data_IF_716441532033
#
_entry.id   IF_716441532033
#
_cell.length_a   1.000
_cell.length_b   1.000
_cell.length_c   1.000
_cell.angle_alpha   90.00
_cell.angle_beta   90.00
_cell.angle_gamma   90.00
#
_symmetry.space_group_name_H-M   'P 1'
#
loop_
_entity.id
_entity.type
_entity.pdbx_description
1 polymer ?
#
# COMPACT_ATOMS: atom_id res chain seq x y z
N UNK A 1 -7.32 -20.84 16.46
CA UNK A 1 -8.50 -19.97 16.78
C UNK A 1 -8.54 -18.90 16.25
N UNK A 2 -7.32 -18.17 16.19
CA UNK A 2 -7.56 -17.20 15.24
C UNK A 2 -8.25 -16.85 14.02
N UNK A 3 -7.94 -17.82 13.11
CA UNK A 3 -8.31 -17.94 12.03
C UNK A 3 -9.60 -18.37 11.93
N UNK A 4 -10.08 -18.71 13.09
CA UNK A 4 -11.79 -18.78 12.76
C UNK A 4 -12.60 -17.30 13.13
N UNK A 5 -12.09 -17.07 14.14
CA UNK A 5 -12.54 -15.78 14.23
C UNK A 5 -12.19 -14.48 12.79
N UNK A 6 -11.02 -14.55 12.11
CA UNK A 6 -11.21 -13.56 11.10
C UNK A 6 -11.82 -14.50 9.68
N UNK A 7 -12.05 -15.87 10.09
CA UNK A 7 -12.52 -16.06 8.26
C UNK A 7 -13.67 -15.63 7.81
N UNK A 8 -14.48 -14.49 8.93
CA UNK A 8 -15.84 -14.40 8.74
C UNK A 8 -15.67 -13.01 9.06
N UNK A 9 -16.24 -11.97 8.00
CA UNK A 9 -16.47 -10.80 8.01
C UNK A 9 -17.19 -10.24 9.09
N UNK A 10 -17.07 -10.00 10.35
CA UNK A 10 -17.80 -9.74 11.68
C UNK A 10 -17.26 -7.91 11.62
N UNK A 11 -18.12 -6.93 11.84
CA UNK A 11 -17.56 -5.56 11.79
C UNK A 11 -16.50 -5.41 13.47
N UNK A 12 -17.37 -6.40 14.25
CA UNK A 12 -16.20 -6.24 15.60
C UNK A 12 -14.47 -6.43 15.52
N UNK A 13 -14.37 -7.31 14.32
CA UNK A 13 -13.02 -7.79 13.59
C UNK A 13 -11.85 -6.55 13.53
N UNK A 14 -13.20 -5.51 12.47
CA UNK A 14 -11.98 -4.39 12.15
C UNK A 14 -12.56 -3.40 13.21
N UNK A 15 -12.81 -3.04 14.17
CA UNK A 15 -13.11 -2.59 15.19
C UNK A 15 -11.71 -3.11 16.09
N UNK A 16 -11.79 -4.26 16.64
CA UNK A 16 -10.51 -4.72 17.20
C UNK A 16 -9.34 -4.21 16.52
N UNK A 17 -9.04 -4.64 15.05
CA UNK A 17 -7.82 -4.08 14.70
C UNK A 17 -7.54 -2.35 14.11
N UNK A 18 -8.33 -1.73 13.90
CA UNK A 18 -8.50 -0.21 14.04
C UNK A 18 -7.54 0.48 15.53
N UNK A 19 -8.67 -0.05 16.89
CA UNK A 19 -8.08 -0.02 17.78
C UNK A 19 -6.98 -0.49 18.07
N UNK A 20 -6.31 -1.65 17.85
CA UNK A 20 -4.63 -1.99 17.70
C UNK A 20 -3.65 -1.09 16.95
N UNK A 21 -4.64 -0.96 16.30
CA UNK A 21 -3.33 0.31 15.14
C UNK A 21 -3.06 1.83 15.99
N UNK A 22 -4.84 2.68 16.85
CA UNK A 22 -4.51 3.50 17.54
C UNK A 22 -3.50 3.00 18.70
N UNK A 23 -3.64 2.20 19.16
CA UNK A 23 -2.66 1.80 20.37
C UNK A 23 -1.40 1.51 19.70
N UNK A 24 -0.73 1.31 19.20
CA UNK A 24 0.58 0.83 18.59
C UNK A 24 1.30 2.32 18.03
N UNK A 25 0.14 3.29 17.38
CA UNK A 25 0.59 4.69 17.01
C UNK A 25 0.78 5.21 18.23
N UNK A 26 0.05 5.22 19.36
CA UNK A 26 0.47 6.15 20.31
C UNK A 26 1.56 5.43 21.34
N UNK A 27 1.69 4.35 20.89
CA UNK A 27 3.14 3.91 21.49
C UNK A 27 4.26 4.03 20.80
N UNK A 28 4.21 4.19 19.46
CA UNK A 28 5.44 4.67 18.92
C UNK A 28 5.43 6.11 19.23
N UNK A 29 4.75 6.85 18.77
CA UNK A 29 4.85 8.57 19.59
C UNK A 29 5.46 8.58 20.28
N UNK A 30 5.85 7.61 21.33
CA UNK A 30 6.75 8.02 22.80
C UNK A 30 7.65 8.04 22.37
N UNK A 31 8.32 7.38 21.18
CA UNK A 31 9.75 7.41 21.26
C UNK A 31 10.38 9.04 20.11
N UNK A 32 8.90 9.63 20.12
CA UNK A 32 9.44 10.97 19.54
C UNK A 32 8.53 11.87 19.61
N UNK A 33 9.14 12.67 21.07
CA UNK A 33 8.40 13.50 22.02
C UNK A 33 8.12 14.93 21.75
N UNK A 34 9.49 15.14 20.34
CA UNK A 34 9.81 16.42 20.30
C UNK A 34 9.29 17.12 19.36
N UNK A 35 8.17 16.86 18.80
CA UNK A 35 6.95 17.53 18.35
C UNK A 35 5.19 17.79 18.61
N UNK A 36 5.30 17.68 19.76
CA UNK A 36 3.93 17.56 20.32
C UNK A 36 3.62 19.51 21.10
N UNK A 37 4.81 19.98 21.31
CA UNK A 37 4.47 21.41 21.48
C UNK A 37 3.81 21.90 20.86
N UNK A 38 3.08 22.04 19.37
CA UNK A 38 2.40 22.97 18.57
C UNK A 38 1.06 21.99 18.41
N UNK A 39 0.37 23.46 18.06
CA UNK A 39 -1.02 22.56 17.84
C UNK A 39 -1.34 22.30 16.31
N UNK A 40 -0.50 22.59 15.51
CA UNK A 40 -0.07 22.02 14.25
C UNK A 40 0.78 20.50 14.32
N UNK A 41 1.61 20.38 14.96
CA UNK A 41 1.64 18.92 15.10
C UNK A 41 0.69 18.19 15.84
N UNK A 42 0.01 18.22 16.64
CA UNK A 42 -1.12 17.69 16.71
C UNK A 42 -1.80 17.93 15.69
N UNK A 43 -2.07 18.55 15.02
CA UNK A 43 -3.28 18.58 13.86
C UNK A 43 -2.67 17.52 12.67
N UNK A 44 -1.15 17.33 12.00
CA UNK A 44 -0.72 16.30 11.17
C UNK A 44 -0.50 15.02 11.64
N UNK A 45 -0.48 14.64 13.31
CA UNK A 45 -0.37 13.45 13.69
C UNK A 45 -1.43 12.92 13.78
N UNK A 46 -2.62 13.52 14.33
CA UNK A 46 -4.18 13.17 14.07
C UNK A 46 -4.87 12.65 12.54
N UNK A 47 -3.82 13.64 11.35
CA UNK A 47 -4.25 13.33 9.89
C UNK A 47 -3.61 12.29 9.57
N UNK A 48 -2.28 12.23 10.10
CA UNK A 48 -1.95 10.81 9.66
C UNK A 48 -2.59 9.62 10.13
N UNK A 49 -3.03 9.68 11.29
CA UNK A 49 -3.77 7.97 11.81
C UNK A 49 -5.21 8.36 10.90
N UNK A 50 -5.53 9.20 11.12
CA UNK A 50 -7.05 9.24 10.15
C UNK A 50 -6.79 8.28 8.87
N UNK A 51 -5.56 8.81 8.22
CA UNK A 51 -4.93 8.46 6.94
C UNK A 51 -4.52 6.85 6.75
N UNK A 52 -3.61 6.54 8.08
CA UNK A 52 -3.74 4.81 8.07
C UNK A 52 -5.00 4.31 8.53
N UNK A 53 -5.60 4.48 9.27
CA UNK A 53 -7.10 4.14 9.22
C UNK A 53 -7.56 3.89 7.85
N UNK A 54 -7.87 5.50 7.54
CA UNK A 54 -8.39 5.05 6.11
C UNK A 54 -7.77 4.04 4.49
N UNK A 55 -6.11 3.99 5.21
CA UNK A 55 -5.78 2.90 4.37
C UNK A 55 -6.09 1.75 4.46
N UNK A 56 -6.74 1.03 5.82
CA UNK A 56 -6.83 -0.07 5.96
C UNK A 56 -8.62 -0.51 5.55
N UNK A 57 -9.11 0.64 5.54
CA UNK A 57 -10.87 0.32 5.12
C UNK A 57 -10.53 0.35 3.94
N UNK A 58 -9.72 1.18 2.98
CA UNK A 58 -9.91 1.23 1.41
C UNK A 58 -9.46 -0.22 0.78
N UNK A 59 -8.30 -0.70 1.86
CA UNK A 59 -7.69 -2.11 1.26
C UNK A 59 -9.13 -3.38 1.40
N UNK A 60 -9.63 -3.02 2.58
CA UNK A 60 -10.47 -4.16 2.74
C UNK A 60 -12.11 -4.17 1.52
N UNK A 61 -12.25 -2.37 1.78
CA UNK A 61 -13.52 -2.17 0.15
C UNK A 61 -12.91 -2.33 -0.80
N UNK A 62 -11.82 -2.54 -1.53
CA UNK A 62 -10.77 -3.29 -2.70
C UNK A 62 -11.07 -4.46 -2.73
N UNK A 63 -10.98 -5.21 -1.86
CA UNK A 63 -10.76 -6.84 -1.74
C UNK A 63 -12.60 -7.51 -1.87
N UNK A 64 -12.95 -6.96 -0.91
CA UNK A 64 -14.40 -7.50 -1.10
C UNK A 64 -15.19 -7.04 -2.30
N UNK A 65 -15.03 -5.93 -2.97
CA UNK A 65 -16.01 -5.19 -3.74
C UNK A 65 -15.84 -5.64 -5.01
N UNK A 66 -14.39 -6.38 -5.34
CA UNK A 66 -13.84 -7.04 -6.55
C UNK A 66 -13.72 -8.52 -6.24
N UNK A 67 -14.33 -9.20 -5.40
CA UNK A 67 -14.32 -10.35 -5.03
C UNK A 67 -12.61 -10.78 -5.28
N UNK A 68 -11.86 -10.09 -4.76
CA UNK A 68 -10.75 -10.54 -4.52
C UNK A 68 -9.79 -11.59 -3.57
N UNK A 69 -11.05 -11.27 -2.40
CA UNK A 69 -10.94 -12.54 -1.55
C UNK A 69 -12.17 -12.93 -0.81
N UNK A 70 -12.63 -13.88 -0.42
CA UNK A 70 -13.76 -14.22 -0.22
C UNK A 70 -14.50 -13.23 1.17
N UNK A 71 -15.44 -13.65 1.68
CA UNK A 71 -16.11 -12.28 3.26
C UNK A 71 -15.65 -12.78 4.36
N UNK A 72 -14.15 -12.50 4.23
CA UNK A 72 -13.48 -12.73 5.75
C UNK A 72 -12.58 -11.13 6.04
N UNK A 73 -11.70 -11.33 7.07
CA UNK A 73 -10.84 -10.16 7.16
C UNK A 73 -9.23 -10.29 7.48
N UNK A 74 -9.10 -11.37 6.75
CA UNK A 74 -7.52 -11.18 6.78
C UNK A 74 -6.87 -10.72 5.80
N UNK A 75 -7.14 -9.91 4.84
CA UNK A 75 -6.45 -8.59 3.83
C UNK A 75 -6.18 -7.47 5.13
N UNK A 76 -7.35 -7.31 6.11
CA UNK A 76 -7.34 -6.34 6.48
C UNK A 76 -6.02 -6.56 7.59
N UNK A 77 -6.25 -7.99 8.53
CA UNK A 77 -4.86 -8.10 9.80
C UNK A 77 -3.69 -8.26 8.70
N UNK A 78 -3.06 -8.79 7.94
CA UNK A 78 -2.21 -9.01 6.75
C UNK A 78 -1.81 -7.07 6.47
N UNK A 79 -2.47 -6.37 6.45
CA UNK A 79 -2.33 -5.30 6.23
C UNK A 79 -1.50 -4.68 7.30
N UNK A 80 -2.19 -4.41 8.26
CA UNK A 80 -2.19 -3.88 9.81
C UNK A 80 -0.50 -4.59 10.29
N UNK A 81 -0.24 -5.84 10.46
CA UNK A 81 0.39 -6.68 10.63
C UNK A 81 1.99 -6.11 9.91
N UNK A 82 1.56 -6.26 8.51
CA UNK A 82 2.70 -5.13 8.18
C UNK A 82 2.74 -3.61 8.15
N UNK A 83 2.36 -3.21 8.45
CA UNK A 83 2.40 -1.39 9.39
C UNK A 83 2.78 -1.45 10.63
N UNK A 84 2.68 -2.68 11.53
CA UNK A 84 3.22 -2.41 12.68
C UNK A 84 4.96 -3.57 12.46
N UNK A 85 5.01 -3.87 11.45
CA UNK A 85 6.52 -4.61 11.38
C UNK A 85 7.49 -3.87 11.14
N UNK A 86 6.91 -2.55 10.54
CA UNK A 86 7.96 -1.51 10.04
C UNK A 86 6.99 -0.22 10.97
N UNK A 87 7.65 0.30 12.30
CA UNK A 87 7.17 0.97 12.85
C UNK A 87 7.36 2.35 12.61
N UNK A 88 8.60 2.84 12.12
CA UNK A 88 9.19 3.69 10.93
C UNK A 88 8.28 4.20 10.10
N UNK A 89 7.72 3.49 9.49
CA UNK A 89 6.13 3.68 8.80
C UNK A 89 4.93 4.27 8.88
N UNK A 90 5.04 4.37 10.48
CA UNK A 90 3.72 4.79 10.84
C UNK A 90 3.62 6.15 11.36
N UNK A 91 5.24 7.29 11.20
CA UNK A 91 5.37 8.32 11.34
C UNK A 91 5.67 9.15 10.12
N UNK A 92 6.02 8.71 8.93
CA UNK A 92 6.63 9.10 7.90
C UNK A 92 5.84 9.62 6.84
N UNK A 93 5.33 10.68 7.50
CA UNK A 93 4.30 11.75 6.64
C UNK A 93 3.89 11.46 5.27
N UNK A 94 5.17 11.96 4.34
CA UNK A 94 5.08 11.80 3.27
C UNK A 94 5.03 10.88 2.20
N UNK A 95 5.15 9.04 3.01
CA UNK A 95 5.22 8.20 2.32
C UNK A 95 3.65 7.24 2.60
N UNK A 96 3.00 8.02 3.95
CA UNK A 96 1.49 7.48 4.27
C UNK A 96 0.73 8.24 3.10
N UNK A 97 0.85 9.40 3.20
CA UNK A 97 -0.01 10.12 2.13
C UNK A 97 0.58 9.88 0.56
N UNK A 98 1.45 9.59 0.20
CA UNK A 98 1.50 9.09 -1.07
C UNK A 98 1.00 7.78 -1.62
N UNK A 99 1.36 6.79 -0.36
CA UNK A 99 0.57 5.22 -0.18
C UNK A 99 -0.81 5.52 -0.04
N UNK A 100 -1.49 6.37 0.34
CA UNK A 100 -2.72 6.76 0.74
C UNK A 100 -3.30 7.16 -1.13
N UNK A 101 -2.66 7.56 -1.35
CA UNK A 101 -3.32 7.75 -2.86
C UNK A 101 -3.43 6.88 -4.14
N UNK A 102 -1.90 6.28 -3.90
CA UNK A 102 -1.53 4.90 -4.57
C UNK A 102 -3.16 3.75 -4.33
N UNK A 103 -3.42 3.56 -3.10
CA UNK A 103 -4.91 2.69 -2.61
C UNK A 103 -5.98 3.63 -3.48
N UNK A 104 -6.00 4.77 -3.52
CA UNK A 104 -7.20 5.06 -4.23
C UNK A 104 -6.98 4.59 -6.04
N UNK A 105 -5.87 5.13 -6.52
CA UNK A 105 -5.80 5.06 -7.67
C UNK A 105 -5.94 3.07 -8.02
N UNK A 106 -5.46 2.19 -7.35
CA UNK A 106 -5.64 1.09 -7.17
C UNK A 106 -6.99 0.50 -7.14
N UNK A 107 -7.84 0.90 -6.28
CA UNK A 107 -9.28 0.82 -5.80
C UNK A 107 -9.69 1.22 -7.35
N UNK A 108 -9.68 2.21 -8.16
CA UNK A 108 -10.12 2.43 -9.53
C UNK A 108 -9.84 1.79 -10.45
N UNK A 109 -8.36 1.08 -10.21
CA UNK A 109 -8.06 0.27 -11.21
C UNK A 109 -8.28 -1.17 -10.81
N UNK A 110 -8.38 -1.61 -9.95
CA UNK A 110 -9.22 -2.82 -10.24
C UNK A 110 -10.39 -2.82 -10.66
N UNK A 111 -11.34 -2.31 -10.06
CA UNK A 111 -12.74 -1.83 -10.31
C UNK A 111 -13.01 -1.36 -11.89
N UNK A 112 -11.79 -1.27 -12.75
CA UNK A 112 -12.03 -1.55 -14.15
C UNK A 112 -12.70 -2.40 -14.88
N UNK A 113 -12.52 -3.88 -14.20
CA UNK A 113 -12.98 -5.12 -14.91
C UNK A 113 -14.77 -4.84 -14.49
N UNK A 114 -15.17 -4.18 -13.92
CA UNK A 114 -17.08 -4.03 -14.60
C UNK A 114 -17.55 -2.99 -15.77
N UNK A 115 -16.19 -2.58 -16.30
CA UNK A 115 -16.19 -1.58 -16.91
C UNK A 115 -17.20 -0.42 -17.29
N UNK A 116 -17.85 -0.18 -16.42
CA UNK A 116 -18.54 0.95 -15.72
C UNK A 116 -18.03 2.21 -15.81
N UNK A 117 -18.10 2.94 -16.21
CA UNK A 117 -17.43 4.36 -16.43
C UNK A 117 -15.82 4.48 -16.42
N UNK A 118 -14.89 3.38 -17.47
CA UNK A 118 -14.17 3.13 -17.82
C UNK A 118 -12.91 4.54 -18.22
N UNK A 119 -13.56 5.50 -18.42
CA UNK A 119 -12.55 6.65 -19.00
C UNK A 119 -12.42 7.60 -17.24
N UNK A 120 -13.45 7.80 -16.74
CA UNK A 120 -13.69 8.45 -15.00
C UNK A 120 -12.57 7.51 -14.43
N UNK A 121 -12.56 6.04 -14.22
CA UNK A 121 -11.83 5.42 -13.56
C UNK A 121 -10.01 5.50 -14.05
N UNK A 122 -10.09 5.82 -15.07
CA UNK A 122 -8.52 5.83 -15.42
C UNK A 122 -8.12 7.18 -15.48
N UNK A 123 -9.11 8.55 -15.59
CA UNK A 123 -8.64 9.92 -15.15
C UNK A 123 -8.29 10.00 -13.68
N UNK A 124 -9.23 9.51 -12.81
CA UNK A 124 -9.07 9.32 -11.62
C UNK A 124 -7.85 8.51 -11.00
N UNK A 125 -7.58 7.55 -11.47
CA UNK A 125 -6.36 6.75 -11.19
C UNK A 125 -5.50 6.99 -11.59
N UNK A 126 -5.11 7.89 -12.63
CA UNK A 126 -3.60 8.73 -13.44
C UNK A 126 -3.54 9.98 -12.42
N UNK A 127 -4.85 10.41 -11.81
CA UNK A 127 -4.76 11.61 -10.80
C UNK A 127 -4.30 11.65 -9.37
N UNK A 128 -4.86 10.43 -9.17
CA UNK A 128 -4.28 10.07 -7.40
C UNK A 128 -2.90 9.65 -7.76
N UNK A 129 -2.43 8.67 -8.76
CA UNK A 129 -0.94 8.40 -9.17
C UNK A 129 -0.17 9.48 -9.07
N UNK A 130 -0.43 10.47 -9.81
CA UNK A 130 0.32 11.64 -9.87
C UNK A 130 0.75 12.70 -8.43
N UNK A 131 -0.79 13.11 -7.94
CA UNK A 131 -0.87 13.63 -6.55
C UNK A 131 -0.13 12.75 -5.53
N UNK A 132 0.48 11.65 -5.67
CA UNK A 132 1.52 10.20 -5.19
C UNK A 132 2.58 10.71 -5.25
N UNK A 133 2.89 11.44 -6.57
CA UNK A 133 4.41 11.84 -7.04
C UNK A 133 5.02 12.78 -6.34
N UNK A 134 3.91 13.81 -5.78
CA UNK A 134 4.67 15.40 -5.09
C UNK A 134 4.85 15.06 -3.52
N UNK A 135 4.51 13.78 -3.27
CA UNK A 135 5.11 13.06 -1.86
C UNK A 135 6.55 12.22 -2.31
N UNK A 136 6.10 11.94 -2.91
CA UNK A 136 7.70 10.85 -3.20
C UNK A 136 7.94 10.44 -4.43
N UNK A 137 8.71 10.95 -5.44
CA UNK A 137 8.88 11.11 -6.75
C UNK A 137 8.66 9.69 -7.59
N UNK A 138 9.35 8.81 -6.57
CA UNK A 138 9.41 7.60 -7.71
C UNK A 138 7.94 6.82 -7.42
N UNK A 139 6.86 7.02 -7.08
CA UNK A 139 5.14 6.60 -6.60
C UNK A 139 4.64 6.69 -8.27
N UNK A 140 4.98 7.50 -8.96
CA UNK A 140 5.06 7.89 -10.72
C UNK A 140 5.32 6.97 -11.38
N UNK A 141 6.00 5.94 -11.32
CA UNK A 141 5.79 4.22 -11.88
C UNK A 141 4.34 3.54 -11.65
N UNK A 142 3.80 3.78 -10.95
CA UNK A 142 2.48 3.16 -10.72
C UNK A 142 1.55 4.08 -12.33
N UNK A 143 2.01 4.77 -12.50
CA UNK A 143 1.67 5.05 -14.25
C UNK A 143 1.50 3.98 -14.88
N UNK A 144 2.41 3.03 -15.03
CA UNK A 144 2.08 1.77 -15.54
C UNK A 144 1.76 0.70 -15.51
N UNK A 145 0.44 0.37 -14.44
CA UNK A 145 -0.59 0.23 -13.99
C UNK A 145 -1.56 0.82 -14.77
N UNK A 146 -1.86 2.08 -15.06
CA UNK A 146 -3.11 2.31 -15.45
C UNK A 146 -2.80 1.84 -17.19
N UNK A 147 -1.71 1.92 -17.58
CA UNK A 147 -1.86 1.90 -19.44
C UNK A 147 -1.85 0.76 -19.69
N UNK A 148 -0.98 -0.76 -18.30
CA UNK A 148 -1.51 -2.33 -18.82
C UNK A 148 -3.09 -2.25 -18.36
N UNK A 149 -4.10 -1.34 -17.46
CA UNK A 149 -5.24 -1.68 -17.36
C UNK A 149 -6.20 -1.65 -18.58
N UNK A 150 -5.50 -0.12 -19.13
CA UNK A 150 -5.88 0.02 -21.08
C UNK A 150 -5.69 -0.79 -21.63
N UNK A 151 -4.71 -1.73 -21.62
CA UNK A 151 -4.25 -2.52 -22.56
C UNK A 151 -5.40 -3.67 -22.61
N UNK A 152 -5.26 -4.34 -21.69
CA UNK A 152 -6.59 -5.13 -21.16
C UNK A 152 -7.94 -4.73 -21.42
N UNK A 153 -8.32 -4.11 -21.39
CA UNK A 153 -9.98 -3.54 -20.73
C UNK A 153 -10.28 -2.56 -21.74
N UNK A 154 -9.81 -1.65 -22.38
CA UNK A 154 -10.51 -0.85 -23.02
C UNK A 154 -9.21 -0.11 -24.07
N UNK A 155 -8.79 -0.93 -25.00
CA UNK A 155 -7.42 -0.74 -25.79
C UNK A 155 -8.01 0.08 -27.48
N UNK A 156 -9.39 -0.17 -27.64
CA UNK A 156 -10.02 0.31 -28.64
C UNK A 156 -10.22 1.59 -28.82
N UNK A 157 -9.92 2.19 -27.80
CA UNK A 157 -10.59 3.94 -27.98
C UNK A 157 -9.37 4.36 -27.54
N UNK A 158 -8.58 5.06 -28.42
CA UNK A 158 -7.69 6.42 -28.40
C UNK A 158 -7.73 6.98 -27.08
N UNK A 159 -9.05 7.69 -27.10
CA UNK A 159 -9.24 8.09 -25.85
C UNK A 159 -8.71 7.77 -24.56
N UNK A 160 -9.19 6.77 -24.13
CA UNK A 160 -8.25 6.40 -23.21
C UNK A 160 -6.83 6.65 -22.96
N UNK A 161 -6.08 6.80 -23.85
CA UNK A 161 -4.76 6.79 -23.65
C UNK A 161 -3.83 7.75 -23.62
N UNK A 162 -5.08 9.07 -23.69
CA UNK A 162 -5.10 10.27 -23.85
C UNK A 162 -5.27 10.62 -22.03
N UNK A 163 -6.09 9.86 -21.74
CA UNK A 163 -6.49 10.55 -20.31
C UNK A 163 -5.17 10.49 -19.15
N UNK A 164 -4.35 9.46 -19.27
CA UNK A 164 -3.21 10.12 -18.29
C UNK A 164 -2.36 10.97 -18.63
N UNK A 165 -2.21 11.33 -19.60
CA UNK A 165 -1.53 13.02 -19.89
C UNK A 165 -2.29 14.13 -19.49
N UNK A 166 -3.48 14.28 -20.01
CA UNK A 166 -4.53 15.09 -19.32
C UNK A 166 -4.00 15.37 -17.84
N UNK A 167 -4.26 14.03 -17.11
CA UNK A 167 -4.03 13.72 -15.62
C UNK A 167 -2.73 14.68 -15.03
N UNK A 168 -1.48 14.11 -15.91
CA UNK A 168 -0.71 15.12 -15.68
C UNK A 168 -0.46 16.14 -15.57
N UNK A 169 -1.09 16.82 -16.57
CA UNK A 169 -0.82 18.30 -16.89
C UNK A 169 -1.94 19.09 -15.72
N UNK A 170 -2.75 18.59 -15.05
CA UNK A 170 -3.75 18.99 -14.63
C UNK A 170 -3.16 18.72 -13.19
N UNK A 171 -2.29 17.67 -12.79
CA UNK A 171 -2.06 17.75 -11.35
C UNK A 171 -0.86 18.61 -11.29
N UNK A 172 0.22 18.51 -12.36
CA UNK A 172 1.50 19.59 -12.81
C UNK A 172 1.05 21.10 -12.93
N UNK A 173 -0.06 21.88 -13.37
CA UNK A 173 -0.47 22.78 -12.92
C UNK A 173 -0.86 23.42 -11.88
N UNK A 174 -1.50 22.11 -11.47
CA UNK A 174 -1.96 22.36 -9.73
C UNK A 174 -0.62 23.16 -9.07
N UNK A 175 0.12 22.34 -9.53
CA UNK A 175 1.57 21.57 -8.15
C UNK A 175 2.11 22.80 -8.43
N UNK A 176 2.57 23.63 -9.85
CA UNK A 176 3.16 24.56 -10.06
C UNK A 176 2.21 25.58 -9.55
N UNK A 177 1.40 26.25 -9.81
CA UNK A 177 0.65 27.13 -8.86
C UNK A 177 0.88 27.36 -7.35
N UNK A 178 0.36 26.16 -6.43
CA UNK A 178 1.14 25.50 -5.34
C UNK A 178 2.78 25.99 -4.93
N UNK A 179 3.64 26.16 -5.55
CA UNK A 179 4.57 26.19 -5.57
C UNK A 179 5.11 27.45 -5.85
N UNK A 180 4.45 27.95 -6.67
CA UNK A 180 4.62 29.62 -6.52
C UNK A 180 4.14 30.62 -6.05
N UNK A 181 3.09 29.95 -5.53
CA UNK A 181 2.21 31.65 -4.40
C UNK A 181 2.50 30.82 -2.77
N UNK A 182 2.64 29.65 -2.69
CA UNK A 182 3.01 28.96 -1.22
C UNK A 182 3.98 28.50 -0.89
N UNK A 183 4.90 27.78 -1.26
CA UNK A 183 6.00 26.95 -1.17
C UNK A 183 6.62 27.07 -2.14
N UNK A 184 7.85 27.54 -2.56
CA UNK A 184 8.88 27.50 -3.74
C UNK A 184 9.67 26.23 -3.81
N UNK A 185 10.06 25.90 -2.22
CA UNK A 185 10.73 24.56 -1.50
C UNK A 185 10.25 23.34 -1.78
N UNK A 186 8.82 23.22 -2.65
CA UNK A 186 8.57 22.22 -2.74
C UNK A 186 8.79 21.65 -4.00
N UNK A 187 9.29 22.69 -5.11
CA UNK A 187 10.15 22.12 -6.26
C UNK A 187 11.48 21.68 -6.09
N UNK A 188 12.40 22.03 -5.26
CA UNK A 188 13.78 21.27 -4.75
C UNK A 188 13.45 19.82 -4.14
N UNK A 189 12.25 19.88 -3.04
CA UNK A 189 12.10 18.84 -2.66
C UNK A 189 11.46 17.30 -3.58
N UNK A 190 10.98 18.11 -4.62
CA UNK A 190 10.54 17.23 -5.72
C UNK A 190 12.13 16.58 -6.39
N UNK A 191 12.40 17.51 -6.47
CA UNK A 191 13.94 16.96 -7.64
C UNK A 191 14.27 16.12 -6.67
N UNK A 192 15.13 16.60 -5.31
CA UNK A 192 15.69 15.59 -4.45
C UNK A 192 15.39 14.43 -4.09
N UNK A 193 14.07 14.33 -4.01
CA UNK A 193 13.08 13.19 -3.50
C UNK A 193 13.67 11.97 -4.92
N UNK A 194 13.49 13.03 -6.29
CA UNK A 194 13.96 12.25 -7.66
C UNK A 194 15.49 11.64 -7.87
N UNK A 195 16.35 12.14 -6.82
CA UNK A 195 17.42 11.25 -7.02
C UNK A 195 17.36 9.39 -7.14
N UNK A 196 18.41 8.63 -7.69
CA UNK A 196 18.53 7.22 -7.51
C UNK A 196 19.47 6.80 -6.82
N UNK A 197 19.12 5.99 -5.46
CA UNK A 197 20.48 5.79 -5.09
C UNK A 197 20.16 4.10 -5.11
N UNK A 198 21.71 3.44 -4.84
CA UNK A 198 21.23 1.85 -5.41
C UNK A 198 22.40 1.08 -3.93
N UNK A 199 22.78 2.38 -2.75
CA UNK A 199 23.47 1.90 -1.77
C UNK A 199 22.28 1.29 -1.01
N UNK A 200 22.68 -0.09 -0.33
CA UNK A 200 21.90 -0.52 0.59
C UNK A 200 22.22 -0.50 2.37
N UNK A 201 23.87 0.23 2.41
CA UNK A 201 24.07 0.11 3.73
C UNK A 201 23.38 1.23 4.91
N UNK A 202 22.19 1.17 4.10
CA UNK A 202 21.18 1.77 5.37
C UNK A 202 20.61 1.13 6.74
N UNK A 203 21.26 0.06 6.97
CA UNK A 203 20.54 -0.72 8.13
C UNK A 203 21.68 -0.02 9.53
N UNK A 204 20.27 0.27 10.34
CA UNK A 204 21.22 0.81 11.73
C UNK A 204 20.78 -0.17 13.01
N UNK A 205 19.46 -1.15 12.27
CA UNK A 205 19.75 -1.92 13.47
C UNK A 205 19.11 -3.21 13.11
N UNK A 206 19.64 -4.67 14.20
CA UNK A 206 19.28 -5.82 13.37
C UNK A 206 18.60 -6.33 14.02
N UNK A 207 17.26 -5.31 14.42
CA UNK A 207 15.74 -5.63 14.57
C UNK A 207 15.16 -5.66 13.36
N UNK A 208 16.04 -4.43 12.37
CA UNK A 208 15.01 -3.84 11.55
C UNK A 208 15.51 -4.60 9.84
N UNK A 209 16.83 -5.31 10.38
CA UNK A 209 17.14 -6.55 9.20
C UNK A 209 16.34 -7.33 9.09
N UNK A 210 16.10 -7.68 10.61
CA UNK A 210 15.38 -9.21 10.82
C UNK A 210 14.03 -9.28 10.03
N UNK A 211 13.09 -7.95 10.30
CA UNK A 211 12.22 -7.39 10.27
C UNK A 211 11.97 -7.27 8.39
N UNK A 212 13.02 -7.04 7.48
CA UNK A 212 13.00 -7.00 6.71
C UNK A 212 13.09 -8.26 5.59
N UNK A 213 13.84 -8.86 6.53
CA UNK A 213 14.16 -10.81 5.70
C UNK A 213 12.70 -11.05 6.19
N UNK A 214 12.33 -11.29 6.76
CA UNK A 214 10.69 -11.78 7.05
C UNK A 214 9.76 -11.36 6.02
N UNK A 215 10.12 -10.04 6.49
CA UNK A 215 8.83 -9.18 5.10
C UNK A 215 9.33 -10.12 3.31
N UNK A 216 10.47 -9.72 2.96
CA UNK A 216 11.34 -10.59 2.18
C UNK A 216 10.38 -12.18 1.94
N UNK A 217 11.14 -12.12 2.73
CA UNK A 217 10.40 -14.32 2.87
C UNK A 217 8.97 -14.45 2.37
N UNK A 218 8.48 -13.43 3.29
CA UNK A 218 6.89 -13.91 2.88
C UNK A 218 6.28 -13.20 2.20
N UNK A 219 6.73 -11.53 1.12
CA UNK A 219 6.24 -11.48 0.37
C UNK A 219 6.48 -12.17 -0.77
N UNK A 220 8.05 -12.68 -1.22
CA UNK A 220 8.17 -13.48 -2.02
C UNK A 220 7.89 -14.59 -2.28
N UNK A 221 7.53 -15.61 -0.97
CA UNK A 221 6.39 -16.54 -1.29
C UNK A 221 4.96 -16.69 -1.61
N UNK A 222 4.63 -15.44 -1.35
CA UNK A 222 3.27 -15.28 -1.80
C UNK A 222 3.12 -14.53 -2.62
N UNK A 223 4.52 -13.97 -3.57
CA UNK A 223 4.25 -13.28 -4.83
C UNK A 223 4.26 -15.00 -5.92
N UNK A 224 5.46 -15.96 -5.61
CA UNK A 224 5.53 -16.96 -5.72
C UNK A 224 4.16 -17.61 -5.88
N UNK A 225 3.48 -17.96 -5.19
CA UNK A 225 2.43 -18.97 -5.12
C UNK A 225 1.29 -18.36 -5.72
N UNK A 226 0.68 -16.89 -5.88
CA UNK A 226 -0.27 -16.45 -6.84
C UNK A 226 -0.13 -16.05 -8.05
N UNK A 227 1.48 -16.09 -8.49
CA UNK A 227 2.23 -16.05 -9.31
C UNK A 227 1.76 -17.41 -10.47
N UNK A 228 1.91 -18.27 -9.69
CA UNK A 228 1.97 -20.13 -10.16
C UNK A 228 0.16 -20.34 -10.63
N UNK A 229 -0.63 -20.20 -9.22
CA UNK A 229 -2.16 -20.10 -9.30
C UNK A 229 -2.75 -19.39 -10.01
N UNK A 230 -2.57 -18.20 -10.61
CA UNK A 230 -3.17 -17.07 -11.68
C UNK A 230 -3.66 -17.82 -12.98
N UNK A 231 -3.49 -18.93 -13.66
CA UNK A 231 -3.98 -19.45 -14.46
C UNK A 231 -4.98 -20.65 -14.42
N UNK A 232 -5.16 -21.02 -13.25
CA UNK A 232 -6.30 -21.94 -12.72
C UNK A 232 -7.19 -20.95 -11.78
N UNK A 233 -7.02 -19.98 -12.23
CA UNK A 233 -8.04 -18.83 -11.62
C UNK A 233 -9.20 -18.35 -12.67
N UNK A 234 -10.62 -18.23 -12.41
CA UNK A 234 -11.56 -17.90 -13.60
C UNK A 234 -11.21 -16.24 -13.93
N UNK A 235 -10.98 -16.16 -15.43
CA UNK A 235 -10.28 -15.68 -16.53
C UNK A 235 -11.80 -13.77 -16.12
N UNK A 236 -12.24 -13.85 -15.52
CA UNK A 236 -12.64 -12.44 -15.34
C UNK A 236 -11.65 -11.80 -14.02
N UNK A 237 -11.59 -12.70 -13.00
CA UNK A 237 -10.67 -12.45 -11.93
C UNK A 237 -9.25 -12.36 -12.08
N UNK A 238 -8.78 -12.78 -13.11
CA UNK A 238 -7.45 -13.62 -13.68
C UNK A 238 -6.66 -11.67 -13.72
N UNK A 239 -7.60 -10.93 -14.22
CA UNK A 239 -7.23 -9.61 -14.79
C UNK A 239 -6.94 -8.34 -13.34
N UNK A 240 -7.93 -9.01 -12.51
CA UNK A 240 -7.65 -7.84 -11.16
C UNK A 240 -6.57 -8.69 -10.39
N UNK A 241 -6.24 -10.29 -10.25
CA UNK A 241 -5.18 -10.37 -9.38
C UNK A 241 -3.66 -10.28 -10.70
N UNK A 242 -3.55 -9.89 -11.99
CA UNK A 242 -2.74 -9.60 -13.05
C UNK A 242 -2.28 -8.23 -12.10
N UNK A 243 -3.20 -7.31 -11.65
CA UNK A 243 -2.53 -5.96 -11.47
C UNK A 243 -2.17 -5.50 -10.24
N UNK A 244 -2.77 -6.66 -9.07
CA UNK A 244 -1.62 -6.99 -8.03
C UNK A 244 -0.61 -7.44 -7.91
N UNK A 245 -0.22 -8.48 -9.05
CA UNK A 245 1.35 -8.57 -9.28
C UNK A 245 2.12 -7.63 -9.54
N UNK A 246 1.33 -6.83 -10.67
CA UNK A 246 2.20 -5.94 -11.54
C UNK A 246 2.60 -4.68 -10.13
N UNK A 247 1.49 -4.37 -9.56
CA UNK A 247 1.23 -3.19 -8.54
C UNK A 247 2.37 -4.13 -7.42
N UNK A 248 2.88 -5.26 -7.10
CA UNK A 248 3.79 -5.28 -6.49
C UNK A 248 5.34 -5.19 -6.96
N UNK A 249 5.56 -5.48 -8.47
CA UNK A 249 6.91 -5.41 -8.85
C UNK A 249 7.04 -3.92 -9.06
N UNK A 250 5.84 -3.21 -9.28
CA UNK A 250 6.46 -1.56 -8.91
C UNK A 250 6.70 -1.36 -7.86
N UNK A 251 6.08 -1.26 -6.41
CA UNK A 251 6.29 -1.00 -5.65
C UNK A 251 7.38 -1.73 -4.64
N UNK A 252 8.15 -2.61 -5.35
CA UNK A 252 9.67 -3.27 -5.25
C UNK A 252 10.68 -2.49 -6.24
N UNK A 253 10.37 -2.06 -7.14
CA UNK A 253 11.13 -1.21 -8.22
C UNK A 253 11.38 -0.04 -7.24
N UNK A 254 10.24 0.34 -6.65
CA UNK A 254 9.98 2.11 -5.79
C UNK A 254 11.06 1.71 -5.04
N UNK A 255 11.47 0.80 -4.37
CA UNK A 255 11.86 0.19 -3.14
C UNK A 255 13.05 -0.06 -3.28
N UNK A 256 13.75 0.16 -4.57
CA UNK A 256 15.29 -0.54 -5.26
C UNK A 256 15.71 0.45 -5.63
N UNK A 257 14.88 1.63 -6.29
CA UNK A 257 15.57 3.07 -6.95
C UNK A 257 15.42 4.41 -5.86
N UNK A 258 14.47 4.12 -5.17
CA UNK A 258 14.46 5.89 -4.12
C UNK A 258 15.80 6.34 -3.31
N UNK A 259 15.87 7.21 -3.57
CA UNK A 259 16.93 7.61 -2.55
C UNK A 259 16.20 7.48 -1.00
N UNK A 260 17.25 7.74 -0.02
CA UNK A 260 16.94 7.55 1.27
C UNK A 260 16.63 6.09 1.79
N UNK A 261 16.95 5.38 1.44
CA UNK A 261 16.52 4.05 1.60
C UNK A 261 15.92 3.59 2.87
N UNK A 262 14.97 3.51 3.34
CA UNK A 262 14.11 2.94 4.29
C UNK A 262 13.43 1.76 4.83
N UNK A 263 13.37 1.27 5.11
CA UNK A 263 12.15 0.10 4.47
C UNK A 263 10.78 0.32 4.95
N UNK A 264 10.50 2.04 5.48
CA UNK A 264 9.61 2.77 5.34
C UNK A 264 8.59 2.61 4.07
N UNK A 265 9.47 2.46 2.90
CA UNK A 265 9.68 2.47 1.22
C UNK A 265 8.71 1.45 1.00
N UNK A 266 8.82 0.10 1.71
CA UNK A 266 8.00 -1.03 1.23
C UNK A 266 6.61 -0.57 1.77
N UNK A 267 5.87 0.48 1.98
CA UNK A 267 4.47 0.79 1.99
C UNK A 267 3.86 -0.06 1.19
N UNK A 268 4.14 0.75 -0.15
CA UNK A 268 3.51 0.09 -1.48
C UNK A 268 3.57 -1.26 -1.92
N UNK A 269 3.96 -1.92 -1.45
CA UNK A 269 4.27 -3.43 -1.48
C UNK A 269 3.15 -3.78 -0.51
N UNK A 270 2.74 -3.61 0.42
CA UNK A 270 1.96 -3.80 1.77
C UNK A 270 0.53 -4.73 1.66
N UNK A 271 0.27 -3.40 0.68
CA UNK A 271 -1.37 -3.65 0.04
C UNK A 271 -1.40 -5.11 -0.67
N UNK A 272 -0.55 -4.85 -1.83
CA UNK A 272 -0.42 -6.36 -2.97
C UNK A 272 0.11 -7.47 -1.92
N UNK A 273 0.71 -7.65 -1.03
CA UNK A 273 1.23 -8.82 -0.38
C UNK A 273 -0.52 -9.01 0.72
N UNK A 274 -0.75 -8.57 1.39
CA UNK A 274 -2.02 -8.72 2.05
C UNK A 274 -3.13 -9.60 1.01
N UNK A 275 -3.25 -8.93 0.17
CA UNK A 275 -4.15 -9.51 -0.92
C UNK A 275 -3.53 -10.82 -1.43
N UNK A 276 -2.31 -11.03 -1.58
CA UNK A 276 -1.81 -12.32 -2.24
C UNK A 276 -2.03 -13.25 -0.58
N UNK A 277 -1.50 -12.99 0.35
CA UNK A 277 -1.42 -13.54 1.58
C UNK A 277 -2.79 -14.25 1.98
N UNK A 278 -3.60 -13.33 1.50
CA UNK A 278 -5.05 -13.74 1.56
C UNK A 278 -6.14 -14.74 0.88
N UNK A 279 -5.74 -14.48 -0.52
CA UNK A 279 -5.70 -15.60 -1.13
C UNK A 279 -5.30 -16.64 -1.10
N UNK A 280 -4.11 -17.00 -0.64
CA UNK A 280 -3.03 -18.03 -0.54
C UNK A 280 -3.27 -18.76 0.44
N UNK A 281 -3.59 -18.35 2.04
CA UNK A 281 -4.61 -18.71 3.27
C UNK A 281 -5.73 -19.11 2.84
N UNK A 282 -7.01 -18.25 2.20
CA UNK A 282 -7.99 -18.56 1.55
C UNK A 282 -8.23 -20.40 1.02
N UNK A 283 -7.00 -20.61 -0.06
CA UNK A 283 -7.12 -21.72 -1.12
C UNK A 283 -7.04 -23.10 -0.61
N UNK A 284 -5.82 -23.15 0.94
CA UNK A 284 -5.77 -23.96 2.02
C UNK A 284 -7.38 -24.77 2.44
N UNK A 285 -7.08 -25.91 2.47
CA UNK A 285 -8.24 -26.70 2.85
C UNK A 285 -7.25 -26.89 4.22
N UNK A 286 -5.98 -26.95 4.79
CA UNK A 286 -5.40 -27.50 6.13
C UNK A 286 -5.18 -26.47 7.03
N UNK A 287 -6.52 -26.60 7.83
CA UNK A 287 -6.75 -25.78 9.36
C UNK A 287 -5.67 -25.23 9.86
N UNK A 288 -4.97 -25.93 10.23
CA UNK A 288 -3.52 -26.19 11.37
C UNK A 288 -2.34 -25.13 10.70
N UNK A 289 -2.52 -25.55 9.20
CA UNK A 289 -1.32 -24.84 8.56
C UNK A 289 -1.63 -23.46 8.21
N UNK A 290 -2.95 -23.05 7.93
CA UNK A 290 -3.52 -21.53 8.13
C UNK A 290 -3.58 -21.05 9.35
N UNK A 291 -3.37 -21.78 10.63
CA UNK A 291 -3.37 -21.20 11.96
C UNK A 291 -1.89 -21.18 12.15
N UNK A 292 -0.68 -21.61 11.64
CA UNK A 292 0.29 -21.52 11.74
C UNK A 292 0.75 -20.26 10.92
N UNK A 293 0.55 -19.87 9.88
CA UNK A 293 0.77 -18.71 9.02
C UNK A 293 0.58 -17.50 9.40
N UNK A 294 -0.95 -17.41 10.02
CA UNK A 294 -1.49 -16.39 10.86
C UNK A 294 -0.63 -15.84 11.95
N UNK A 295 -0.22 -16.81 12.68
CA UNK A 295 0.30 -16.65 14.17
C UNK A 295 1.84 -16.24 14.23
N UNK A 296 2.43 -17.00 12.27
CA UNK A 296 3.75 -16.46 12.31
C UNK A 296 4.00 -14.97 11.86
N UNK A 297 3.19 -14.61 10.74
CA UNK A 297 3.15 -13.36 10.51
C UNK A 297 2.69 -12.11 11.48
N UNK A 298 1.70 -12.58 12.57
CA UNK A 298 0.75 -11.45 13.33
C UNK A 298 2.09 -11.43 14.54
N UNK A 299 2.51 -12.40 15.07
CA UNK A 299 3.27 -13.04 16.16
C UNK A 299 4.74 -12.77 15.94
N UNK A 300 5.33 -12.45 14.93
CA UNK A 300 6.73 -11.69 14.39
C UNK A 300 6.37 -10.60 14.42
N UNK A 301 5.44 -10.13 13.51
CA UNK A 301 5.30 -8.39 13.61
C UNK A 301 5.36 -7.47 14.67
N UNK A 302 4.30 -8.13 15.70
CA UNK A 302 3.99 -7.53 17.47
C UNK A 302 5.20 -7.55 18.05
N UNK A 303 5.97 -8.93 17.78
CA UNK A 303 7.70 -9.02 18.64
C UNK A 303 8.79 -8.19 17.82
N UNK A 304 8.40 -7.96 16.42
CA UNK A 304 8.95 -6.97 15.81
C UNK A 304 9.14 -4.99 16.33
N UNK A 305 7.50 -5.31 16.33
CA UNK A 305 7.14 -4.04 16.71
C UNK A 305 7.69 -3.43 17.93
N UNK A 306 7.51 -4.33 19.37
CA UNK A 306 8.14 -4.03 20.58
C UNK A 306 9.66 -4.11 20.52
N UNK A 307 10.26 -4.77 19.42
CA UNK A 307 11.83 -4.88 19.54
C UNK A 307 12.27 -3.28 19.05
N UNK A 308 11.40 -3.10 18.42
CA UNK A 308 12.01 -1.31 17.54
C UNK A 308 11.02 -0.07 18.96
N UNK A 309 10.67 -0.65 19.45
CA UNK A 309 9.82 0.32 19.93
C UNK A 309 10.84 1.12 21.41
#
# INVERSE_FOLDING_TARGET
>A
MITSVFSKSRPLNYIIISALLVICYFLYLQKAPELVDSVNGIMTRTGLLLLLIGSLFIINFVTKKNGLSKDNSYTFLFFFSFLILFPTTLVNTNLIISNFFILLALRRLISLQSLLTPKEKIFDASLWIFLAAIFHFWSILFILIVFVSILFHVSRDYRNWVLPFISFFAVGVIALMYALIFDQSLIETIVDSALIDFNFNYFTNNYQNFALSLYLVTATFFFITQALTLPNKPLNMQSSYKKIIVAFIIGAVVFLISSDKNNSLLIYTFAPVAIMATNHIESMQVNWLKETFVYVIVGCSVLTFFSQL
#
